data_IF_441296140497
#
_entry.id   IF_441296140497
#
_cell.length_a   1.000
_cell.length_b   1.000
_cell.length_c   1.000
_cell.angle_alpha   90.00
_cell.angle_beta   90.00
_cell.angle_gamma   90.00
#
_symmetry.space_group_name_H-M   'P 1'
#
loop_
_entity.id
_entity.type
_entity.pdbx_description
1 polymer ?
#
# COMPACT_ATOMS: atom_id res chain seq x y z
N UNK A 1 3.22 -10.62 22.84
CA UNK A 1 4.33 -11.17 21.77
C UNK A 1 5.49 -10.86 22.73
N UNK A 2 6.80 -11.09 22.62
CA UNK A 2 8.03 -10.69 22.83
C UNK A 2 8.78 -10.45 21.43
N UNK A 3 8.48 -8.45 21.33
CA UNK A 3 9.08 -8.53 19.89
C UNK A 3 9.90 -6.94 20.21
N UNK A 4 10.30 -6.71 21.36
CA UNK A 4 10.85 -5.32 21.29
C UNK A 4 12.55 -5.62 21.02
N UNK A 5 13.09 -6.88 20.94
CA UNK A 5 14.23 -7.51 20.73
C UNK A 5 14.56 -8.29 19.42
N UNK A 6 13.42 -7.97 18.84
CA UNK A 6 13.52 -8.17 17.53
C UNK A 6 14.34 -7.45 16.59
N UNK A 7 14.88 -8.40 15.09
CA UNK A 7 15.35 -7.23 13.87
C UNK A 7 14.13 -6.49 13.23
N UNK A 8 14.42 -5.57 13.19
CA UNK A 8 13.54 -4.14 12.15
C UNK A 8 13.67 -4.45 10.97
N UNK A 9 12.65 -4.41 10.27
CA UNK A 9 12.91 -4.89 8.69
C UNK A 9 12.95 -3.07 8.15
N UNK A 10 14.26 -3.19 7.07
CA UNK A 10 14.63 -1.87 6.32
C UNK A 10 13.76 -2.31 4.97
N UNK A 11 12.79 -2.46 4.77
CA UNK A 11 12.04 -2.71 3.72
C UNK A 11 10.43 -2.36 3.76
N UNK A 12 10.13 -0.79 4.79
CA UNK A 12 9.39 0.26 5.14
C UNK A 12 9.20 1.30 4.41
N UNK A 13 8.44 1.67 3.54
CA UNK A 13 8.04 3.06 3.15
C UNK A 13 6.97 3.76 4.11
N UNK A 14 7.84 4.31 4.93
CA UNK A 14 6.61 5.22 6.18
C UNK A 14 6.08 6.57 5.04
N UNK A 15 4.59 6.35 4.75
CA UNK A 15 4.16 7.52 4.23
C UNK A 15 2.84 8.08 4.88
N UNK A 16 2.40 7.63 6.62
CA UNK A 16 2.16 8.23 7.35
C UNK A 16 1.92 9.92 7.40
N UNK A 17 0.90 10.59 7.43
CA UNK A 17 0.73 12.10 7.28
C UNK A 17 0.52 12.90 6.08
N UNK A 18 1.23 11.77 4.74
CA UNK A 18 1.09 12.10 3.73
C UNK A 18 -0.27 12.37 3.24
N UNK A 19 -1.29 13.24 2.65
CA UNK A 19 -2.32 13.68 2.30
C UNK A 19 -2.49 13.46 0.94
N UNK A 20 -3.18 12.55 0.05
CA UNK A 20 -3.11 12.85 -1.33
C UNK A 20 -3.93 14.43 -1.23
N UNK A 21 -3.22 15.34 -1.54
CA UNK A 21 -4.17 16.68 -1.82
C UNK A 21 -4.24 16.67 -3.34
N UNK A 22 -5.80 16.77 -3.67
CA UNK A 22 -6.12 16.68 -5.10
C UNK A 22 -6.28 18.41 -5.33
N UNK A 23 -5.39 18.90 -5.00
CA UNK A 23 -5.05 20.33 -5.57
C UNK A 23 -3.65 20.67 -4.95
N UNK A 24 -3.50 20.45 -6.01
CA UNK A 24 -1.73 21.47 -6.94
C UNK A 24 -2.15 21.82 -8.19
N UNK A 25 -1.27 23.29 -8.52
CA UNK A 25 -1.22 23.63 -9.77
C UNK A 25 -0.31 23.31 -10.77
N UNK A 26 -0.76 22.44 -11.83
CA UNK A 26 -0.16 22.00 -12.53
C UNK A 26 -1.20 21.94 -14.17
N UNK A 27 -1.48 22.74 -14.83
CA UNK A 27 -2.14 22.51 -15.95
C UNK A 27 -1.99 22.81 -17.02
N UNK A 28 -0.23 23.09 -17.30
CA UNK A 28 0.52 22.95 -18.51
C UNK A 28 0.39 22.33 -19.70
N UNK A 29 1.68 21.32 -19.05
CA UNK A 29 1.93 20.31 -20.16
C UNK A 29 0.87 19.22 -20.75
N UNK A 30 0.31 18.25 -19.73
CA UNK A 30 -0.61 17.91 -19.76
C UNK A 30 -2.17 17.80 -20.47
N UNK A 31 -2.54 19.58 -20.38
CA UNK A 31 -3.63 19.88 -21.13
C UNK A 31 -3.34 20.18 -22.30
N UNK A 32 -1.85 20.93 -22.46
CA UNK A 32 -1.34 20.64 -24.16
C UNK A 32 -1.46 19.85 -24.26
N UNK A 33 -1.12 18.49 -24.20
CA UNK A 33 -1.18 16.87 -25.04
C UNK A 33 -2.35 16.79 -25.38
N UNK A 34 -3.46 16.97 -24.40
CA UNK A 34 -4.53 16.78 -24.68
C UNK A 34 -5.78 17.68 -25.61
N UNK A 35 -5.14 18.60 -25.82
CA UNK A 35 -5.99 19.76 -26.63
C UNK A 35 -5.45 19.09 -28.29
N UNK A 36 -4.11 18.74 -28.05
CA UNK A 36 -3.46 18.14 -29.96
C UNK A 36 -4.01 17.02 -30.07
N UNK A 37 -4.50 16.31 -29.19
CA UNK A 37 -4.63 14.78 -29.64
C UNK A 37 -6.47 15.48 -29.87
N UNK A 38 -7.40 16.16 -28.69
CA UNK A 38 -8.58 16.79 -29.23
C UNK A 38 -8.52 16.91 -31.04
N UNK A 39 -8.03 18.22 -31.25
CA UNK A 39 -7.85 18.68 -32.17
C UNK A 39 -7.17 17.82 -33.50
N UNK A 40 -6.83 16.94 -33.29
CA UNK A 40 -6.48 15.65 -34.29
C UNK A 40 -7.78 14.95 -34.89
N UNK A 41 -8.79 14.64 -33.99
CA UNK A 41 -10.33 13.96 -33.83
C UNK A 41 -10.87 15.10 -33.96
N UNK A 42 -10.77 16.52 -34.22
CA UNK A 42 -12.13 17.19 -34.53
C UNK A 42 -12.68 17.40 -33.23
N UNK A 43 -12.27 17.57 -32.21
CA UNK A 43 -13.35 17.67 -30.83
C UNK A 43 -12.56 19.39 -30.64
N UNK A 44 -13.18 20.01 -30.43
CA UNK A 44 -13.50 21.48 -29.91
C UNK A 44 -12.48 21.71 -29.20
N UNK A 45 -11.02 22.72 -28.64
CA UNK A 45 -10.32 22.80 -27.63
C UNK A 45 -11.06 23.21 -26.61
N UNK A 46 -12.03 24.20 -27.11
CA UNK A 46 -12.66 24.62 -25.63
C UNK A 46 -13.70 23.32 -24.43
N UNK A 47 -14.53 22.36 -25.10
CA UNK A 47 -14.15 21.38 -24.16
C UNK A 47 -13.11 20.70 -23.34
N UNK A 48 -12.07 20.86 -24.38
CA UNK A 48 -10.84 19.65 -23.23
C UNK A 48 -10.43 21.19 -22.11
N UNK A 49 -9.97 22.53 -23.05
CA UNK A 49 -9.60 23.11 -21.89
C UNK A 49 -10.83 22.99 -20.38
N UNK A 50 -12.45 22.96 -20.62
CA UNK A 50 -13.28 22.51 -20.01
C UNK A 50 -13.21 21.55 -19.03
N UNK A 51 -12.70 20.73 -19.59
CA UNK A 51 -12.55 19.12 -18.95
C UNK A 51 -11.51 19.17 -18.25
N UNK A 52 -10.15 20.03 -18.98
CA UNK A 52 -9.31 19.97 -17.80
C UNK A 52 -8.71 21.04 -16.99
N UNK A 53 -9.52 21.75 -16.90
CA UNK A 53 -10.06 22.50 -15.36
C UNK A 53 -10.12 21.56 -13.96
N UNK A 54 -10.52 20.52 -14.46
CA UNK A 54 -10.74 19.24 -13.38
C UNK A 54 -9.74 17.79 -13.14
N UNK A 55 -8.93 18.00 -14.41
CA UNK A 55 -8.28 17.17 -14.25
C UNK A 55 -6.63 17.26 -13.67
N UNK A 56 -6.36 17.26 -12.30
CA UNK A 56 -5.55 17.51 -11.66
C UNK A 56 -4.67 16.16 -11.41
N UNK A 57 -3.15 15.94 -11.63
CA UNK A 57 -2.34 15.62 -10.91
C UNK A 57 -2.18 15.17 -10.10
N UNK A 58 -2.34 14.39 -8.66
CA UNK A 58 -2.04 13.92 -7.46
C UNK A 58 -0.77 14.45 -7.48
N UNK A 59 -0.96 15.87 -6.66
CA UNK A 59 0.01 16.42 -5.77
C UNK A 59 0.36 15.81 -4.49
N UNK A 60 1.23 15.42 -3.85
CA UNK A 60 1.40 15.71 -1.98
C UNK A 60 1.90 16.61 -1.80
N UNK A 61 0.96 17.00 -0.97
CA UNK A 61 1.17 18.20 0.20
C UNK A 61 1.22 17.63 1.38
N UNK A 62 2.73 17.92 2.15
CA UNK A 62 3.29 17.66 3.09
C UNK A 62 2.56 18.70 4.22
N UNK A 63 1.35 17.57 4.96
CA UNK A 63 0.75 17.83 6.32
C UNK A 63 1.84 18.12 7.26
N UNK A 64 1.55 18.57 8.50
CA UNK A 64 1.96 18.99 9.56
C UNK A 64 1.70 17.64 10.83
N UNK A 65 2.07 16.35 10.24
CA UNK A 65 1.84 14.96 10.74
C UNK A 65 2.61 15.02 12.06
N UNK A 66 3.19 14.73 13.07
CA UNK A 66 4.02 14.69 13.83
C UNK A 66 3.13 13.28 14.24
N UNK A 67 3.75 11.72 14.16
CA UNK A 67 3.43 11.03 14.84
C UNK A 67 3.40 10.26 16.45
N UNK A 68 2.18 9.74 17.07
CA UNK A 68 2.56 9.66 18.19
C UNK A 68 3.36 8.72 18.93
N UNK A 69 4.00 8.61 19.94
CA UNK A 69 4.63 7.73 20.72
C UNK A 69 4.31 6.60 20.23
N UNK A 70 2.71 5.85 20.93
CA UNK A 70 1.80 4.58 20.43
C UNK A 70 2.18 4.71 18.96
N UNK A 71 1.82 5.55 17.88
CA UNK A 71 2.17 4.94 17.12
C UNK A 71 3.08 4.74 16.37
N UNK A 72 4.37 5.39 16.80
CA UNK A 72 6.08 4.64 16.62
C UNK A 72 5.86 3.41 17.50
N UNK A 73 5.52 3.09 18.24
CA UNK A 73 5.42 2.31 19.31
C UNK A 73 5.09 0.87 18.27
N UNK A 74 3.87 1.38 17.43
CA UNK A 74 3.02 0.41 16.35
C UNK A 74 3.80 0.50 15.21
N UNK A 75 4.21 1.52 14.95
CA UNK A 75 5.25 1.44 13.41
C UNK A 75 6.49 0.37 13.64
N UNK A 76 7.22 0.55 14.76
CA UNK A 76 8.31 -0.75 15.54
C UNK A 76 8.03 -2.18 15.31
N UNK A 77 6.53 -2.06 15.82
CA UNK A 77 6.31 -3.57 15.76
C UNK A 77 6.08 -3.97 14.65
N UNK A 78 5.14 -3.38 13.96
CA UNK A 78 5.05 -4.09 12.14
C UNK A 78 6.26 -3.82 11.71
N UNK A 79 7.53 -3.53 11.28
CA UNK A 79 8.97 -3.32 11.52
C UNK A 79 9.32 -4.72 11.94
N UNK A 80 9.50 -5.42 13.50
CA UNK A 80 9.63 -6.28 13.69
C UNK A 80 8.78 -7.81 13.02
N UNK A 81 7.26 -7.69 13.41
CA UNK A 81 6.74 -8.82 12.42
C UNK A 81 6.76 -9.16 10.78
N UNK A 82 7.13 -7.76 10.26
CA UNK A 82 7.84 -7.84 8.82
C UNK A 82 9.35 -8.40 8.76
N UNK A 83 9.57 -8.61 9.35
CA UNK A 83 11.35 -9.04 9.47
C UNK A 83 11.53 -10.23 10.44
N UNK A 84 10.57 -11.04 10.97
CA UNK A 84 10.44 -12.08 11.11
C UNK A 84 9.67 -13.01 10.09
N UNK A 85 8.89 -12.21 9.17
CA UNK A 85 8.41 -12.82 7.88
C UNK A 85 9.44 -13.06 6.52
N UNK A 86 10.25 -12.16 6.95
CA UNK A 86 11.48 -11.91 5.89
C UNK A 86 12.28 -13.45 6.40
N UNK A 87 12.75 -12.83 7.31
CA UNK A 87 13.70 -14.47 7.71
C UNK A 87 12.94 -15.51 7.57
N UNK A 88 11.51 -15.83 7.91
CA UNK A 88 11.32 -17.13 7.65
C UNK A 88 10.95 -17.67 6.49
N UNK A 89 10.49 -16.55 5.69
CA UNK A 89 10.03 -17.02 4.43
C UNK A 89 11.54 -17.38 3.41
N UNK A 90 12.59 -16.31 3.45
CA UNK A 90 13.75 -16.31 2.91
C UNK A 90 14.71 -17.35 3.51
N UNK A 91 14.37 -18.12 4.58
CA UNK A 91 14.95 -19.17 4.57
C UNK A 91 14.04 -20.99 4.34
N UNK A 92 12.85 -20.78 4.38
CA UNK A 92 12.01 -21.77 3.54
C UNK A 92 11.90 -21.53 1.84
N UNK A 93 12.62 -20.13 1.30
CA UNK A 93 12.46 -20.48 -0.09
C UNK A 93 13.93 -20.91 -0.46
N UNK A 94 14.98 -20.62 0.54
CA UNK A 94 16.25 -21.18 0.19
C UNK A 94 16.16 -22.39 0.34
N UNK A 95 15.77 -23.38 1.03
CA UNK A 95 15.83 -24.85 1.30
C UNK A 95 15.18 -25.61 0.13
N UNK A 96 13.86 -24.54 -0.38
CA UNK A 96 12.94 -25.36 -1.31
C UNK A 96 13.94 -24.80 -2.91
N UNK A 97 15.53 -24.52 -2.51
CA UNK A 97 15.90 -24.05 -3.76
C UNK A 97 15.52 -23.01 -4.79
N UNK A 98 14.89 -21.92 -4.07
CA UNK A 98 14.51 -20.62 -4.38
C UNK A 98 15.02 -19.80 -3.82
N UNK A 99 14.75 -18.61 -4.63
CA UNK A 99 15.12 -17.10 -4.04
C UNK A 99 13.94 -16.61 -3.45
N UNK A 100 13.83 -15.82 -2.01
CA UNK A 100 12.77 -15.25 -1.31
C UNK A 100 13.08 -13.87 -1.93
N UNK A 101 11.78 -12.93 -2.84
CA UNK A 101 11.77 -11.81 -2.84
C UNK A 101 10.89 -11.24 -1.87
N UNK A 102 11.91 -9.89 -1.02
CA UNK A 102 11.39 -9.26 0.17
C UNK A 102 10.49 -8.39 -0.31
N UNK A 103 8.81 -8.51 0.24
CA UNK A 103 7.83 -7.22 -0.08
C UNK A 103 8.33 -6.03 0.68
N UNK A 104 8.13 -4.96 -0.09
CA UNK A 104 8.04 -3.66 0.83
C UNK A 104 6.77 -3.46 1.13
N UNK A 105 6.71 -2.78 2.55
CA UNK A 105 5.75 -2.37 3.21
C UNK A 105 5.43 -0.98 3.03
N UNK A 106 4.22 -0.46 3.33
CA UNK A 106 3.65 1.38 3.02
C UNK A 106 2.88 1.30 4.55
N UNK A 107 3.51 1.75 5.40
CA UNK A 107 2.74 2.81 6.46
C UNK A 107 1.88 3.72 5.76
N UNK A 108 0.53 3.71 5.83
CA UNK A 108 -0.15 4.87 4.98
C UNK A 108 -1.21 5.47 6.53
N UNK A 109 -1.51 6.84 6.03
CA UNK A 109 -3.10 7.71 6.52
C UNK A 109 -3.78 7.51 6.29
N UNK A 110 -5.39 6.69 6.50
CA UNK A 110 -6.51 7.50 5.62
C UNK A 110 -6.57 6.63 4.52
N UNK A 111 -5.49 7.09 3.47
CA UNK A 111 -5.84 6.92 1.80
C UNK A 111 -4.57 6.58 1.51
N UNK A 112 -4.56 5.42 0.77
CA UNK A 112 -3.37 5.47 -0.35
C UNK A 112 -3.30 5.14 -2.18
N UNK A 113 -2.36 5.39 -2.63
CA UNK A 113 -2.73 5.39 -4.09
C UNK A 113 -1.58 4.11 -4.24
N UNK A 114 -1.74 2.96 -4.61
CA UNK A 114 -1.59 1.55 -5.22
C UNK A 114 -1.25 1.35 -6.41
N UNK A 115 -0.35 0.56 -7.42
CA UNK A 115 -0.39 0.12 -8.29
C UNK A 115 -1.76 -0.75 -9.20
N UNK A 116 -2.38 -1.33 -7.80
CA UNK A 116 -3.59 -1.83 -7.97
C UNK A 116 -4.87 -0.64 -7.40
N UNK A 117 -4.59 0.69 -7.97
CA UNK A 117 -5.71 1.73 -7.23
C UNK A 117 -5.43 2.00 -6.24
N UNK A 118 -6.40 3.45 -6.33
CA UNK A 118 -6.98 3.90 -4.91
C UNK A 118 -7.22 2.75 -3.86
N UNK A 119 -6.48 2.75 -2.44
CA UNK A 119 -7.30 2.43 -1.48
C UNK A 119 -8.26 3.41 -0.45
N UNK A 120 -8.91 3.24 0.60
CA UNK A 120 -9.47 3.54 1.88
C UNK A 120 -8.60 2.77 2.76
N UNK A 121 -8.31 3.35 4.01
CA UNK A 121 -8.04 2.78 5.73
C UNK A 121 -9.53 1.30 5.73
N UNK A 122 -10.33 1.81 5.74
CA UNK A 122 -11.60 0.90 5.50
C UNK A 122 -12.23 -0.07 5.38
N UNK A 123 -10.76 -0.24 4.21
CA UNK A 123 -10.58 -1.54 3.45
C UNK A 123 -10.14 -2.59 4.30
N UNK A 124 -8.97 -2.04 5.28
CA UNK A 124 -7.98 -3.03 6.14
C UNK A 124 -6.82 -3.19 4.90
N UNK A 125 -5.86 -3.83 6.13
CA UNK A 125 -4.61 -4.06 5.38
C UNK A 125 -4.90 -4.72 3.83
N UNK A 126 -4.27 -5.00 2.72
CA UNK A 126 -3.74 -5.41 1.30
C UNK A 126 -2.68 -5.65 1.26
N UNK A 127 -2.77 -6.63 0.02
CA UNK A 127 -1.32 -6.87 -0.44
C UNK A 127 -1.84 -6.49 -2.24
N UNK A 128 -0.87 -5.68 -3.23
CA UNK A 128 -1.27 -5.40 -4.11
C UNK A 128 -0.19 -6.17 -4.71
N UNK A 129 -0.22 -6.94 -5.71
CA UNK A 129 0.91 -8.48 -6.67
C UNK A 129 1.46 -6.95 -7.81
N UNK A 130 0.88 -6.02 -8.25
CA UNK A 130 1.37 -5.07 -9.45
C UNK A 130 2.59 -4.42 -8.90
N UNK A 131 2.59 -4.07 -7.90
CA UNK A 131 3.42 -3.48 -7.16
C UNK A 131 4.25 -4.41 -6.24
N UNK A 132 4.10 -5.50 -5.42
CA UNK A 132 4.57 -6.30 -4.64
C UNK A 132 4.95 -5.93 -3.09
N UNK A 133 3.59 -4.78 -2.87
CA UNK A 133 4.03 -4.43 -1.87
C UNK A 133 2.67 -4.35 -0.85
N UNK A 134 2.97 -4.64 0.46
CA UNK A 134 1.70 -4.64 1.71
C UNK A 134 1.68 -3.42 2.39
N UNK A 135 0.05 -2.87 2.31
CA UNK A 135 -0.18 -1.43 2.06
C UNK A 135 -1.01 -1.64 3.97
N UNK A 136 -0.64 -0.74 4.57
CA UNK A 136 -1.38 -1.19 6.05
C UNK A 136 -1.45 0.42 6.62
N UNK A 137 -2.94 0.78 7.21
CA UNK A 137 -2.92 2.17 8.10
C UNK A 137 -3.07 1.37 9.44
N UNK A 138 -2.35 1.87 10.65
CA UNK A 138 -2.23 1.61 12.14
C UNK A 138 -3.50 1.66 12.51
N UNK A 139 -4.43 2.79 11.87
CA UNK A 139 -5.56 3.14 12.57
C UNK A 139 -6.50 1.36 12.60
N UNK A 140 -6.17 0.67 11.75
CA UNK A 140 -6.56 -0.76 11.68
C UNK A 140 -6.62 -1.38 13.37
N UNK A 141 -5.38 -1.06 13.72
CA UNK A 141 -5.07 -1.98 14.73
C UNK A 141 -6.18 -1.36 16.10
N UNK A 142 -6.70 -0.12 15.96
CA UNK A 142 -7.86 0.34 16.95
C UNK A 142 -8.98 -0.72 16.61
N UNK A 143 -9.36 -0.76 15.24
CA UNK A 143 -10.18 -1.59 14.63
C UNK A 143 -10.63 -3.00 15.00
N UNK A 144 -9.37 -3.48 15.39
CA UNK A 144 -8.90 -4.79 15.70
C UNK A 144 -9.36 -5.10 17.34
N UNK A 145 -9.03 -4.13 17.87
CA UNK A 145 -9.17 -4.19 19.44
C UNK A 145 -10.84 -3.55 19.97
N UNK A 146 -11.24 -2.89 19.24
CA UNK A 146 -12.58 -2.26 19.59
C UNK A 146 -13.56 -2.75 18.81
N UNK A 147 -13.59 -3.02 17.57
CA UNK A 147 -14.70 -3.54 16.97
C UNK A 147 -14.53 -5.01 16.80
N UNK A 148 -13.55 -5.41 16.25
CA UNK A 148 -13.70 -7.02 16.27
C UNK A 148 -13.07 -7.99 17.24
N UNK A 149 -12.77 -7.19 18.42
CA UNK A 149 -12.75 -7.50 19.81
C UNK A 149 -11.71 -8.99 20.33
N UNK A 150 -10.55 -8.38 18.92
CA UNK A 150 -9.12 -8.68 18.19
C UNK A 150 -8.52 -8.65 19.47
N UNK A 151 -8.14 -8.07 20.72
CA UNK A 151 -6.88 -7.37 21.34
C UNK A 151 -5.63 -8.20 20.87
N UNK A 152 -4.53 -7.89 20.87
CA UNK A 152 -3.30 -7.71 21.12
C UNK A 152 -2.30 -8.12 20.41
N UNK A 153 -0.70 -8.09 20.25
CA UNK A 153 -0.25 -8.58 19.43
C UNK A 153 0.11 -9.23 18.52
N UNK A 154 -0.56 -10.76 18.40
CA UNK A 154 -0.71 -11.28 18.06
C UNK A 154 -1.78 -11.68 16.88
N UNK A 155 -3.09 -10.75 17.42
CA UNK A 155 -4.30 -10.18 16.31
C UNK A 155 -3.38 -9.66 14.95
N UNK A 156 -2.79 -8.69 15.52
CA UNK A 156 -1.92 -7.95 14.53
C UNK A 156 -1.12 -8.06 13.87
N UNK A 157 0.16 -9.18 14.18
CA UNK A 157 0.65 -9.79 13.81
C UNK A 157 0.56 -10.89 12.58
N UNK A 158 -0.63 -11.75 13.34
CA UNK A 158 -1.37 -12.87 12.23
C UNK A 158 -1.77 -11.62 10.77
N UNK A 159 -2.70 -10.56 10.63
CA UNK A 159 -2.92 -9.75 9.98
C UNK A 159 -1.59 -9.30 8.50
N UNK A 160 -0.60 -9.08 9.65
CA UNK A 160 0.42 -8.96 8.09
C UNK A 160 0.82 -10.11 7.72
N UNK A 161 0.83 -11.17 8.26
CA UNK A 161 1.71 -12.22 7.90
C UNK A 161 0.49 -12.68 6.93
N UNK A 162 -0.81 -12.12 7.18
CA UNK A 162 -1.68 -12.75 5.83
C UNK A 162 -1.34 -12.07 4.44
N UNK A 163 -1.34 -10.65 4.62
CA UNK A 163 -0.84 -9.52 3.57
C UNK A 163 0.44 -10.17 3.00
N UNK A 164 1.37 -10.89 3.52
CA UNK A 164 3.03 -11.15 3.29
C UNK A 164 2.52 -12.80 3.04
N UNK A 165 1.45 -13.73 3.13
CA UNK A 165 0.78 -14.76 2.38
C UNK A 165 0.31 -14.69 1.19
N UNK A 166 -0.07 -13.31 1.25
CA UNK A 166 -0.46 -13.63 -0.35
C UNK A 166 0.62 -12.60 -0.91
N UNK A 167 1.43 -12.58 -0.98
CA UNK A 167 3.17 -11.86 -1.67
C UNK A 167 3.78 -13.44 -2.00
N UNK A 168 3.41 -14.33 -1.20
CA UNK A 168 4.20 -15.43 -1.23
C UNK A 168 3.31 -16.18 -2.10
N UNK A 169 2.01 -16.29 -2.32
CA UNK A 169 1.41 -16.85 -3.33
C UNK A 169 1.84 -16.07 -4.63
N UNK A 170 2.25 -14.85 -4.47
CA UNK A 170 2.16 -14.12 -6.26
C UNK A 170 3.46 -14.27 -6.25
N UNK A 171 4.51 -14.44 -5.50
CA UNK A 171 5.73 -15.23 -6.42
C UNK A 171 5.76 -16.32 -6.83
N UNK A 172 4.99 -17.50 -5.99
CA UNK A 172 5.05 -18.90 -6.77
C UNK A 172 3.79 -19.00 -7.61
N UNK A 173 3.45 -18.15 -8.49
CA UNK A 173 2.43 -17.70 -9.37
C UNK A 173 0.58 -18.47 -9.11
N UNK A 174 0.52 -18.85 -7.43
CA UNK A 174 -0.73 -19.38 -7.37
C UNK A 174 -1.90 -18.59 -7.73
N UNK A 175 -1.41 -17.31 -7.36
CA UNK A 175 -2.36 -16.69 -7.18
C UNK A 175 -3.15 -16.52 -8.81
N UNK A 176 -2.64 -16.21 -9.99
CA UNK A 176 -2.75 -16.68 -11.56
C UNK A 176 -3.68 -17.53 -11.48
N UNK A 177 -3.43 -18.79 -11.37
CA UNK A 177 -3.39 -20.41 -11.12
C UNK A 177 -5.27 -20.45 -10.47
N UNK A 178 -5.54 -19.45 -9.18
CA UNK A 178 -6.45 -19.45 -8.71
C UNK A 178 -7.66 -18.26 -9.15
N UNK A 179 -7.28 -17.17 -10.02
CA UNK A 179 -8.32 -16.77 -10.95
C UNK A 179 -8.65 -17.46 -11.81
N UNK A 180 -7.63 -17.73 -12.32
CA UNK A 180 -8.24 -18.61 -14.10
C UNK A 180 -8.82 -19.62 -13.38
N UNK A 181 -9.25 -20.39 -12.36
CA UNK A 181 -10.10 -20.99 -11.89
C UNK A 181 -11.51 -20.97 -11.67
N UNK A 182 -11.25 -19.87 -10.98
CA UNK A 182 -12.70 -19.00 -10.43
C UNK A 182 -13.37 -18.23 -11.97
N UNK A 183 -13.06 -18.16 -13.05
CA UNK A 183 -13.70 -17.28 -14.42
C UNK A 183 -14.02 -18.95 -15.00
N UNK A 184 -13.74 -19.62 -14.75
CA UNK A 184 -14.53 -21.37 -15.21
C UNK A 184 -15.68 -21.29 -14.42
#
# INVERSE_FOLDING_TARGET
MRWKDGRRSGNIEDRRGRRLSGKAKGGGVGLLILVLVGLFFGIDPAYILQLGGNLTSPSVQESSYAPSEAENELAEFVSVVLADTEDTWGALFSQAGGRYEEPTLVLFTGAVESACGFAQSALGPFYCPADRKVYIDLSFYHDLKTTMGAPGDFAQAYVIAHEVGHHVQNLLGLSTKVHSMRER
#
